data_IF_772864973587
#
_entry.id   IF_772864973587
#
_cell.length_a   1.000
_cell.length_b   1.000
_cell.length_c   1.000
_cell.angle_alpha   90.00
_cell.angle_beta   90.00
_cell.angle_gamma   90.00
#
_symmetry.space_group_name_H-M   'P 1'
#
loop_
_entity.id
_entity.type
_entity.pdbx_description
1 polymer ?
#
# COMPACT_ATOMS: atom_id res chain seq x y z
N UNK A 1 -25.60 -41.70 -10.82
CA UNK A 1 -25.17 -40.85 -11.47
C UNK A 1 -25.14 -39.98 -12.59
N UNK A 2 -26.80 -40.09 -13.03
CA UNK A 2 -27.34 -39.31 -14.31
C UNK A 2 -28.26 -39.01 -14.03
N UNK A 3 -28.38 -37.25 -14.03
CA UNK A 3 -29.37 -36.01 -14.52
C UNK A 3 -28.86 -35.28 -15.20
N UNK A 4 -28.60 -35.48 -16.55
CA UNK A 4 -27.45 -34.53 -17.68
C UNK A 4 -28.52 -33.09 -17.57
N UNK A 5 -28.03 -32.11 -17.63
CA UNK A 5 -29.08 -30.92 -17.50
C UNK A 5 -29.83 -30.26 -16.87
N UNK A 6 -29.41 -30.68 -15.30
CA UNK A 6 -29.81 -30.11 -14.01
C UNK A 6 -29.72 -28.48 -13.98
N UNK A 7 -28.42 -28.38 -14.39
CA UNK A 7 -27.60 -27.07 -14.37
C UNK A 7 -28.13 -26.33 -15.66
N UNK A 8 -28.77 -26.70 -16.72
CA UNK A 8 -29.20 -26.07 -18.24
C UNK A 8 -29.97 -24.70 -17.85
N UNK A 9 -30.98 -24.88 -16.71
CA UNK A 9 -31.65 -23.82 -16.55
C UNK A 9 -30.65 -22.66 -16.10
N UNK A 10 -29.85 -22.84 -15.03
CA UNK A 10 -28.69 -21.98 -14.19
C UNK A 10 -27.83 -21.49 -15.46
N UNK A 11 -26.86 -22.39 -16.50
CA UNK A 11 -26.44 -21.88 -17.35
C UNK A 11 -27.10 -20.63 -18.40
N UNK A 12 -28.25 -21.32 -18.71
CA UNK A 12 -28.91 -20.42 -19.55
C UNK A 12 -29.25 -19.31 -18.96
N UNK A 13 -29.96 -19.01 -17.83
CA UNK A 13 -30.21 -18.01 -17.20
C UNK A 13 -28.47 -16.51 -16.98
N UNK A 14 -27.66 -17.43 -16.98
CA UNK A 14 -26.55 -16.44 -16.90
C UNK A 14 -25.54 -15.87 -17.89
N UNK A 15 -25.78 -17.02 -18.85
CA UNK A 15 -25.74 -16.50 -20.53
C UNK A 15 -25.71 -15.05 -20.78
N UNK A 16 -27.15 -14.33 -20.50
CA UNK A 16 -28.41 -13.03 -20.22
C UNK A 16 -27.22 -12.25 -19.94
N UNK A 17 -26.86 -12.69 -18.71
CA UNK A 17 -26.21 -11.43 -17.55
C UNK A 17 -25.21 -11.19 -17.96
N UNK A 18 -24.94 -9.72 -17.41
CA UNK A 18 -23.52 -8.88 -17.36
C UNK A 18 -22.69 -9.54 -16.82
N UNK A 19 -21.35 -9.91 -17.30
CA UNK A 19 -20.03 -10.02 -16.72
C UNK A 19 -19.84 -9.50 -15.42
N UNK A 20 -19.58 -10.37 -14.11
CA UNK A 20 -19.15 -9.70 -13.20
C UNK A 20 -17.96 -8.97 -12.73
N UNK A 21 -17.13 -9.04 -13.97
CA UNK A 21 -15.87 -8.93 -13.88
C UNK A 21 -15.65 -7.58 -14.81
N UNK A 22 -14.75 -6.54 -14.19
CA UNK A 22 -13.75 -5.83 -14.81
C UNK A 22 -12.39 -5.87 -15.74
N UNK A 23 -12.66 -4.70 -16.70
CA UNK A 23 -11.71 -5.23 -17.43
C UNK A 23 -10.44 -4.72 -17.43
N UNK A 24 -9.66 -5.03 -16.38
CA UNK A 24 -8.55 -4.42 -15.69
C UNK A 24 -7.40 -5.06 -16.98
N UNK A 25 -6.24 -3.81 -17.56
CA UNK A 25 -6.03 -2.62 -16.64
C UNK A 25 -6.90 -1.23 -17.48
N UNK A 26 -8.14 -1.27 -18.23
CA UNK A 26 -8.78 -0.30 -18.98
C UNK A 26 -9.17 0.05 -18.09
N UNK A 27 -10.49 -0.49 -17.26
CA UNK A 27 -11.07 -0.14 -16.27
C UNK A 27 -10.74 -0.48 -14.89
N UNK A 28 -10.15 0.72 -14.06
CA UNK A 28 -9.98 0.21 -12.31
C UNK A 28 -11.09 0.12 -11.42
N UNK A 29 -11.04 -0.65 -10.56
CA UNK A 29 -11.95 -0.78 -9.52
C UNK A 29 -11.72 0.60 -8.46
N UNK A 30 -12.74 0.82 -8.43
CA UNK A 30 -12.75 2.10 -6.88
C UNK A 30 -12.79 1.21 -6.00
N UNK A 31 -11.78 1.87 -5.01
CA UNK A 31 -11.41 1.15 -3.56
C UNK A 31 -12.11 2.30 -2.56
N UNK A 32 -12.21 1.21 -1.36
CA UNK A 32 -12.97 1.90 -0.73
C UNK A 32 -12.20 3.14 0.44
N UNK A 33 -12.90 4.22 1.17
CA UNK A 33 -12.39 5.56 1.70
C UNK A 33 -10.95 4.80 2.21
N UNK A 34 -11.62 3.60 3.00
CA UNK A 34 -10.35 2.98 4.44
C UNK A 34 -9.28 2.06 3.79
N UNK A 35 -9.45 2.26 2.09
CA UNK A 35 -8.09 1.01 1.85
C UNK A 35 -6.84 1.24 2.41
N UNK A 36 -6.22 -0.07 2.70
CA UNK A 36 -4.83 0.03 3.14
C UNK A 36 -4.18 -0.48 1.89
N UNK A 37 -3.84 0.45 1.08
CA UNK A 37 -2.34 0.51 0.00
C UNK A 37 -1.16 1.29 0.51
N UNK A 38 -0.07 2.15 -0.33
CA UNK A 38 0.83 2.24 -0.13
C UNK A 38 1.00 3.41 1.52
N UNK A 39 1.71 3.61 1.97
CA UNK A 39 2.08 4.31 3.49
C UNK A 39 2.50 5.52 2.23
N UNK A 40 2.20 6.61 2.58
CA UNK A 40 2.24 8.35 2.38
C UNK A 40 3.15 8.54 3.78
N UNK A 41 4.37 9.12 4.00
CA UNK A 41 4.90 10.18 4.20
C UNK A 41 4.86 11.69 4.61
N UNK A 42 4.37 12.09 5.62
CA UNK A 42 4.74 13.64 5.46
C UNK A 42 5.56 14.03 6.45
N UNK A 43 6.86 14.28 6.08
CA UNK A 43 8.30 14.68 6.79
C UNK A 43 7.58 15.80 7.49
N UNK A 44 7.20 17.16 6.90
CA UNK A 44 6.81 18.30 7.71
C UNK A 44 6.29 17.93 9.03
N UNK A 45 5.37 16.85 9.23
CA UNK A 45 4.67 16.57 10.22
C UNK A 45 5.55 15.29 11.60
N UNK A 46 6.48 15.00 11.10
CA UNK A 46 7.50 14.30 11.58
C UNK A 46 7.93 14.56 12.87
N UNK A 47 7.91 13.99 14.08
CA UNK A 47 8.70 14.89 15.17
C UNK A 47 9.77 13.90 15.65
N UNK A 48 10.03 12.53 14.94
CA UNK A 48 11.21 11.61 15.27
C UNK A 48 10.68 10.96 16.63
N UNK A 49 9.86 10.13 16.66
CA UNK A 49 9.41 10.00 18.33
C UNK A 49 9.33 8.46 17.91
N UNK A 50 9.39 7.76 16.93
CA UNK A 50 9.91 6.36 16.51
C UNK A 50 8.70 5.04 17.25
N UNK A 51 7.35 5.90 17.60
CA UNK A 51 6.63 4.92 17.50
C UNK A 51 5.83 3.64 16.55
N UNK A 52 5.94 4.66 15.15
CA UNK A 52 5.57 3.32 13.99
C UNK A 52 6.61 2.88 13.59
N UNK A 53 7.88 2.57 14.10
CA UNK A 53 8.95 1.52 14.46
C UNK A 53 8.55 1.09 14.99
N UNK A 54 8.68 1.03 16.20
CA UNK A 54 8.14 -0.04 17.57
C UNK A 54 7.19 -0.77 17.47
N UNK A 55 5.65 -0.48 16.56
CA UNK A 55 4.81 -0.75 16.67
C UNK A 55 4.70 -1.58 15.46
N UNK A 56 5.29 -1.03 14.65
CA UNK A 56 5.38 -2.57 12.96
C UNK A 56 5.51 -4.00 13.53
N UNK A 57 5.09 -4.82 12.78
CA UNK A 57 4.94 -6.10 13.41
C UNK A 57 6.17 -6.96 12.48
N UNK A 58 6.05 -6.32 11.11
CA UNK A 58 7.01 -6.60 10.18
C UNK A 58 8.30 -5.92 10.37
N UNK A 59 8.66 -4.63 10.99
CA UNK A 59 9.60 -4.04 11.16
C UNK A 59 10.07 -3.43 10.02
N UNK A 60 9.44 -2.91 8.69
CA UNK A 60 9.55 -2.52 8.12
C UNK A 60 9.72 -0.94 7.67
N UNK A 61 9.96 -0.02 8.81
CA UNK A 61 10.03 0.87 9.14
C UNK A 61 11.45 1.72 9.58
N UNK A 62 11.89 2.53 9.11
CA UNK A 62 13.44 3.03 9.90
C UNK A 62 13.17 4.64 9.56
N UNK A 63 13.85 5.54 11.06
CA UNK A 63 13.22 6.75 10.78
C UNK A 63 14.78 6.99 11.11
N UNK A 64 15.52 7.92 9.90
CA UNK A 64 16.93 8.18 10.33
C UNK A 64 16.74 10.23 10.73
N UNK A 65 17.30 10.57 11.53
CA UNK A 65 17.58 12.33 11.87
C UNK A 65 18.95 12.76 10.76
N UNK A 66 18.51 13.47 10.00
CA UNK A 66 19.79 13.97 8.67
C UNK A 66 20.04 15.82 9.25
N UNK A 67 19.37 16.65 9.66
CA UNK A 67 19.20 17.41 10.34
C UNK A 67 18.49 18.19 11.35
N UNK A 68 18.28 19.20 11.70
CA UNK A 68 17.43 19.47 12.50
C UNK A 68 16.13 19.72 12.73
N UNK A 69 15.54 19.09 13.31
CA UNK A 69 13.61 19.01 12.75
C UNK A 69 13.72 18.16 11.42
N UNK A 70 14.55 17.52 10.70
CA UNK A 70 13.98 16.91 9.20
C UNK A 70 14.62 15.68 9.42
N UNK A 71 13.33 14.59 9.38
CA UNK A 71 13.66 13.21 9.82
C UNK A 71 13.05 12.38 8.19
N UNK A 72 14.04 11.76 7.76
CA UNK A 72 13.79 10.68 6.65
C UNK A 72 13.50 9.48 7.28
N UNK A 73 12.01 8.99 6.08
CA UNK A 73 11.95 7.45 6.55
C UNK A 73 11.99 6.91 5.18
N UNK A 74 12.87 5.39 5.85
CA UNK A 74 12.83 4.46 4.82
C UNK A 74 11.74 3.02 5.00
N UNK A 75 10.90 2.75 3.97
CA UNK A 75 9.73 1.81 4.57
C UNK A 75 10.39 0.49 2.98
N UNK A 76 10.59 -0.26 3.38
CA UNK A 76 10.20 -1.99 3.06
C UNK A 76 9.29 -2.20 2.75
N UNK A 77 9.01 -1.94 1.34
CA UNK A 77 7.66 -2.16 0.76
C UNK A 77 7.53 -3.95 0.90
N UNK A 78 9.04 -4.40 0.85
CA UNK A 78 9.26 -6.29 0.69
C UNK A 78 8.50 -6.29 1.65
N UNK A 79 8.41 -6.06 2.89
CA UNK A 79 8.22 -6.71 4.63
C UNK A 79 6.56 -5.70 4.75
N UNK A 80 6.33 -4.81 4.26
CA UNK A 80 5.43 -4.47 4.52
C UNK A 80 3.64 -5.36 4.37
N UNK A 81 3.37 -5.49 5.69
CA UNK A 81 1.98 -6.06 5.42
C UNK A 81 0.87 -5.30 5.71
N UNK A 82 1.00 -4.01 5.63
CA UNK A 82 -0.64 -2.74 5.10
C UNK A 82 -1.18 -3.15 6.30
N UNK A 83 -0.97 -3.46 7.50
CA UNK A 83 -1.54 -3.38 8.77
C UNK A 83 -2.25 -1.94 9.08
N UNK A 84 -1.68 -1.08 9.14
CA UNK A 84 -2.28 0.20 9.35
C UNK A 84 -1.93 0.58 10.57
N UNK A 85 -0.92 -0.33 11.35
CA UNK A 85 -1.02 0.21 12.95
C UNK A 85 0.18 1.12 12.87
N UNK A 86 1.01 1.51 12.09
CA UNK A 86 2.28 2.88 11.74
C UNK A 86 1.39 4.15 12.03
N UNK A 87 0.12 3.70 11.25
CA UNK A 87 -0.95 5.45 10.93
C UNK A 87 -1.48 5.71 12.46
N UNK A 88 -2.50 4.38 12.86
CA UNK A 88 -2.18 4.54 13.94
C UNK A 88 -2.43 5.14 15.48
N UNK A 89 -0.84 4.41 15.55
CA UNK A 89 0.30 4.98 16.74
C UNK A 89 1.07 6.67 15.96
N UNK A 90 1.14 6.76 15.07
CA UNK A 90 1.58 7.82 14.94
C UNK A 90 0.90 9.21 15.82
N UNK A 91 1.26 10.30 16.61
CA UNK A 91 0.47 11.01 17.47
C UNK A 91 0.42 12.35 16.87
N UNK A 92 1.19 12.27 15.48
CA UNK A 92 1.07 13.70 14.30
C UNK A 92 0.40 13.87 13.06
N UNK A 93 -0.27 12.24 12.97
CA UNK A 93 -0.43 11.70 11.55
C UNK A 93 0.50 12.40 10.48
N UNK A 94 1.46 11.73 10.67
CA UNK A 94 2.76 12.06 9.42
C UNK A 94 2.63 11.15 8.69
N UNK A 95 2.01 9.59 8.69
CA UNK A 95 1.68 8.98 7.76
C UNK A 95 0.45 8.53 7.74
N UNK A 96 0.12 8.03 6.32
CA UNK A 96 -1.44 8.17 6.33
C UNK A 96 -1.39 6.66 4.64
N UNK A 97 -2.55 5.83 4.90
CA UNK A 97 -2.35 5.18 3.90
C UNK A 97 -3.38 5.47 2.62
N UNK A 98 -2.57 5.58 1.42
CA UNK A 98 -2.92 5.43 0.39
C UNK A 98 -4.14 4.65 -0.65
N UNK A 99 -5.14 4.89 -1.24
CA UNK A 99 -5.86 3.27 -2.06
C UNK A 99 -4.39 2.62 -3.78
N UNK A 100 -3.23 3.62 -3.15
CA UNK A 100 -2.15 3.13 -4.36
C UNK A 100 -1.91 1.39 -4.23
N UNK A 101 -2.43 0.81 -4.69
CA UNK A 101 -2.02 -0.81 -4.68
C UNK A 101 -1.25 -1.49 -5.67
N UNK A 102 -1.26 -0.77 -6.93
CA UNK A 102 -0.29 -0.82 -7.66
C UNK A 102 1.77 -1.02 -7.58
N UNK A 103 1.65 -1.66 -6.48
CA UNK A 103 3.65 -1.39 -6.09
C UNK A 103 4.34 -1.99 -7.17
N UNK A 104 3.89 -3.32 -7.68
CA UNK A 104 4.73 -4.34 -8.02
C UNK A 104 6.14 -3.89 -8.58
N UNK A 105 6.89 -4.08 -8.59
CA UNK A 105 8.74 -3.64 -9.09
C UNK A 105 9.27 -4.96 -9.52
N UNK A 106 10.05 -5.54 -10.50
CA UNK A 106 10.36 -6.66 -10.89
C UNK A 106 11.85 -6.64 -9.67
N UNK A 107 12.27 -5.42 -9.32
CA UNK A 107 13.91 -5.47 -8.59
C UNK A 107 13.23 -5.13 -6.82
N UNK A 108 13.94 -6.34 -6.28
CA UNK A 108 13.42 -5.67 -4.56
C UNK A 108 14.09 -4.64 -4.41
N UNK A 109 15.04 -4.31 -4.36
CA UNK A 109 15.70 -2.77 -4.36
C UNK A 109 14.37 -1.80 -4.13
N UNK A 110 13.83 -1.63 -5.52
CA UNK A 110 12.73 -0.92 -6.05
C UNK A 110 11.95 -0.84 -5.11
N UNK A 111 11.30 -1.52 -4.29
CA UNK A 111 10.45 -1.86 -2.92
C UNK A 111 10.87 -1.14 -1.93
N UNK A 112 11.88 -0.64 -1.37
CA UNK A 112 12.48 0.12 -0.46
C UNK A 112 12.44 1.78 -0.88
N UNK A 113 11.87 2.25 -0.33
CA UNK A 113 11.33 3.47 -0.57
C UNK A 113 11.78 4.66 0.73
N UNK A 114 12.77 5.49 0.06
CA UNK A 114 12.80 6.60 1.18
C UNK A 114 12.67 8.37 0.90
N UNK A 115 11.99 7.99 2.21
CA UNK A 115 11.09 9.27 1.87
C UNK A 115 11.67 11.02 2.45
N UNK A 116 12.27 11.44 1.72
CA UNK A 116 12.78 13.10 2.45
C UNK A 116 11.63 13.98 1.89
N UNK A 117 12.56 15.00 3.02
CA UNK A 117 11.49 16.23 2.77
C UNK A 117 11.26 17.33 1.50
N UNK A 118 12.08 17.25 1.16
CA UNK A 118 12.47 17.42 -0.68
C UNK A 118 11.79 16.47 -1.54
N UNK A 119 10.81 17.33 -2.20
CA UNK A 119 10.12 16.66 -3.24
C UNK A 119 9.04 15.72 -2.63
N UNK A 120 7.78 15.91 -3.30
CA UNK A 120 6.60 14.85 -3.05
C UNK A 120 7.02 13.84 -3.37
N UNK A 121 7.78 13.19 -4.33
CA UNK A 121 8.22 11.82 -4.79
C UNK A 121 8.97 10.93 -4.41
N UNK A 122 8.79 10.23 -3.84
CA UNK A 122 8.53 8.89 -3.11
C UNK A 122 10.20 7.84 -4.44
N UNK A 123 11.39 8.49 -4.06
CA UNK A 123 12.07 7.86 -5.30
C UNK A 123 12.61 6.58 -4.55
N UNK A 124 12.41 5.87 -5.18
CA UNK A 124 13.22 4.31 -4.84
C UNK A 124 14.74 4.44 -4.88
N UNK A 125 15.46 4.02 -3.67
CA UNK A 125 16.91 3.49 -3.40
C UNK A 125 17.30 3.47 -4.26
N UNK A 126 18.36 4.09 -5.67
CA UNK A 126 19.24 3.15 -6.20
C UNK A 126 20.34 2.49 -6.11
N UNK A 127 20.60 1.64 -6.06
CA UNK A 127 21.92 0.88 -5.75
C UNK A 127 22.84 1.27 -6.19
N UNK A 128 23.69 1.18 -5.44
CA UNK A 128 25.30 1.39 -5.50
C UNK A 128 25.92 0.44 -6.10
#
# INVERSE_FOLDING_TARGET
MKIPGKMAHEVLRHSVMKPATCNYPAEKQKMPEHFRGRIRYKAEKCIGCKFCVRDCPARAIEIFKVADKVFEAKFYLDRCIYCGQCVDSCPKDALELTPDFELAQIDKEKLRVVCRREEGEDKPEEPS
#
